data_IF_697378395240
#
_entry.id   IF_697378395240
#
_cell.length_a   1.000
_cell.length_b   1.000
_cell.length_c   1.000
_cell.angle_alpha   90.00
_cell.angle_beta   90.00
_cell.angle_gamma   90.00
#
_symmetry.space_group_name_H-M   'P 1'
#
loop_
_entity.id
_entity.type
_entity.pdbx_description
1 polymer ?
#
# COMPACT_ATOMS: atom_id res chain seq x y z
N UNK A 1 -26.16 -3.96 14.90
CA UNK A 1 -26.01 -4.22 13.94
C UNK A 1 -24.44 -3.66 13.45
N UNK A 2 -23.51 -4.99 13.28
CA UNK A 2 -22.34 -4.65 13.17
C UNK A 2 -21.51 -5.67 12.55
N UNK A 3 -21.89 -6.70 12.65
CA UNK A 3 -21.49 -8.36 12.16
C UNK A 3 -22.21 -8.38 10.27
N UNK A 4 -22.95 -6.92 9.77
CA UNK A 4 -23.29 -7.16 8.63
C UNK A 4 -23.16 -6.34 7.31
N UNK A 5 -22.27 -5.15 7.75
CA UNK A 5 -20.93 -4.49 6.74
C UNK A 5 -19.52 -5.39 6.85
N UNK A 6 -19.16 -6.80 6.91
CA UNK A 6 -18.17 -7.18 6.39
C UNK A 6 -18.34 -8.99 7.11
N UNK A 7 -18.23 -9.82 5.52
CA UNK A 7 -18.33 -10.55 5.38
C UNK A 7 -17.32 -11.52 6.71
N UNK A 8 -15.71 -11.16 6.26
CA UNK A 8 -15.20 -11.57 7.32
C UNK A 8 -15.28 -11.73 8.50
N UNK A 9 -15.77 -9.99 9.31
CA UNK A 9 -15.97 -10.34 10.76
C UNK A 9 -17.35 -11.00 10.91
N UNK A 10 -18.85 -10.81 10.21
CA UNK A 10 -19.32 -12.68 10.01
C UNK A 10 -19.20 -13.23 10.47
N UNK A 11 -18.10 -13.63 9.37
CA UNK A 11 -17.60 -15.42 9.53
C UNK A 11 -16.73 -15.52 11.32
N UNK A 12 -16.13 -14.39 11.58
CA UNK A 12 -14.90 -14.21 12.75
C UNK A 12 -15.65 -14.33 13.68
N UNK A 13 -17.03 -14.12 13.82
CA UNK A 13 -18.17 -13.39 15.31
C UNK A 13 -18.96 -14.69 14.92
N UNK A 14 -19.26 -15.38 14.02
CA UNK A 14 -20.71 -16.45 13.99
C UNK A 14 -19.97 -17.52 14.55
N UNK A 15 -20.74 -18.06 15.41
CA UNK A 15 -20.66 -19.40 16.40
C UNK A 15 -21.62 -20.30 16.00
N UNK A 16 -20.60 -20.95 14.76
CA UNK A 16 -20.88 -22.31 14.21
C UNK A 16 -20.66 -23.22 15.13
N UNK A 17 -21.90 -24.19 15.72
CA UNK A 17 -22.09 -24.58 16.42
C UNK A 17 -21.61 -26.18 16.82
N UNK A 18 -20.28 -26.37 17.06
CA UNK A 18 -19.40 -27.55 17.42
C UNK A 18 -17.91 -27.29 18.06
N UNK A 19 -17.75 -26.74 19.51
CA UNK A 19 -17.29 -27.42 20.13
C UNK A 19 -15.68 -26.50 20.38
N UNK A 20 -15.92 -24.98 19.90
CA UNK A 20 -14.58 -24.71 20.09
C UNK A 20 -15.53 -23.43 21.45
N UNK A 21 -14.43 -23.40 22.13
CA UNK A 21 -14.87 -22.42 23.59
C UNK A 21 -15.10 -20.88 23.03
N UNK A 22 -15.83 -20.21 23.61
CA UNK A 22 -16.68 -18.95 23.43
C UNK A 22 -15.02 -17.85 23.29
N UNK A 23 -15.04 -17.88 22.10
CA UNK A 23 -14.45 -16.73 21.62
C UNK A 23 -14.35 -15.38 22.11
N UNK A 24 -13.61 -15.05 23.58
CA UNK A 24 -14.37 -13.99 24.35
C UNK A 24 -13.74 -12.54 23.47
N UNK A 25 -12.51 -13.16 22.48
CA UNK A 25 -11.11 -11.68 21.98
C UNK A 25 -11.51 -12.44 20.52
N UNK A 26 -10.78 -11.34 19.62
CA UNK A 26 -10.40 -11.69 18.79
C UNK A 26 -8.86 -10.47 18.27
N UNK A 27 -7.88 -11.18 18.04
CA UNK A 27 -6.81 -10.46 17.53
C UNK A 27 -6.95 -10.03 16.01
N UNK A 28 -6.47 -8.02 15.85
CA UNK A 28 -6.26 -7.72 14.59
C UNK A 28 -4.68 -7.48 14.61
N UNK A 29 -4.07 -8.61 14.49
CA UNK A 29 -2.29 -7.96 14.32
C UNK A 29 -1.87 -6.76 14.05
N UNK A 30 -2.50 -6.31 12.25
CA UNK A 30 -2.80 -5.66 11.40
C UNK A 30 -2.50 -3.83 12.18
N UNK A 31 -2.96 -3.59 13.24
CA UNK A 31 -3.32 -2.21 14.35
C UNK A 31 -2.79 -2.68 15.45
N UNK A 32 -1.83 -1.33 15.60
CA UNK A 32 -1.48 -1.11 17.12
C UNK A 32 -2.66 -0.20 17.60
N UNK A 33 -3.08 0.11 18.87
CA UNK A 33 -3.70 0.40 19.73
C UNK A 33 -4.27 1.66 19.23
N UNK A 34 -3.71 2.85 18.53
CA UNK A 34 -4.79 3.99 17.92
C UNK A 34 -5.41 3.85 16.84
N UNK A 35 -4.69 2.81 15.72
CA UNK A 35 -5.22 2.61 14.69
C UNK A 35 -6.44 1.64 14.97
N UNK A 36 -6.40 0.83 15.18
CA UNK A 36 -7.56 0.07 15.79
C UNK A 36 -8.52 0.94 16.30
N UNK A 37 -8.40 1.65 17.32
CA UNK A 37 -9.46 2.66 17.60
C UNK A 37 -9.93 3.56 16.74
N UNK A 38 -9.33 3.58 15.75
CA UNK A 38 -9.55 4.74 15.22
C UNK A 38 -10.41 3.91 13.67
N UNK A 39 -10.00 2.67 13.68
CA UNK A 39 -10.82 1.95 12.60
C UNK A 39 -12.35 1.61 13.38
N UNK A 40 -11.85 1.24 14.30
CA UNK A 40 -13.48 0.75 15.09
C UNK A 40 -14.49 2.35 14.68
N UNK A 41 -13.92 3.43 15.08
CA UNK A 41 -14.37 4.71 15.21
C UNK A 41 -15.34 4.99 13.78
N UNK A 42 -14.02 4.47 13.04
CA UNK A 42 -14.42 4.63 11.12
C UNK A 42 -15.89 3.17 10.85
N UNK A 43 -15.43 2.51 11.46
CA UNK A 43 -16.38 1.47 11.77
C UNK A 43 -17.80 1.44 12.16
N UNK A 44 -17.83 2.22 12.84
CA UNK A 44 -19.07 2.43 14.11
C UNK A 44 -19.55 3.72 13.34
N UNK A 45 -18.81 4.66 13.22
CA UNK A 45 -19.17 6.27 12.51
C UNK A 45 -19.49 6.37 11.41
N UNK A 46 -18.91 5.64 10.35
CA UNK A 46 -19.03 5.64 8.99
C UNK A 46 -17.98 6.83 8.58
N UNK A 47 -17.41 7.81 9.42
CA UNK A 47 -17.12 8.82 9.25
C UNK A 47 -15.31 9.37 10.14
N UNK A 48 -14.52 9.92 9.54
CA UNK A 48 -13.24 10.28 10.47
C UNK A 48 -12.77 11.83 10.42
N UNK A 49 -12.35 12.24 11.51
CA UNK A 49 -11.48 13.69 11.16
C UNK A 49 -10.34 13.14 9.83
N UNK A 50 -10.07 14.65 8.95
CA UNK A 50 -9.17 14.12 8.02
C UNK A 50 -7.90 14.35 8.95
N UNK A 51 -7.50 14.84 9.53
CA UNK A 51 -5.79 14.88 10.21
C UNK A 51 -6.04 13.41 10.71
N UNK A 52 -7.14 12.57 11.69
CA UNK A 52 -7.23 11.79 12.19
C UNK A 52 -6.55 10.69 11.16
N UNK A 53 -7.63 10.44 9.73
CA UNK A 53 -7.28 9.87 8.61
C UNK A 53 -5.89 9.93 8.16
N UNK A 54 -5.08 11.02 7.54
CA UNK A 54 -4.32 11.31 7.05
C UNK A 54 -3.08 10.31 7.83
N UNK A 55 -3.09 10.79 9.41
CA UNK A 55 -2.34 10.07 10.72
C UNK A 55 -2.09 8.10 9.60
N UNK A 56 -3.05 7.76 9.66
CA UNK A 56 -3.68 6.05 9.33
C UNK A 56 -3.97 5.53 8.56
N UNK A 57 -4.27 6.73 7.02
CA UNK A 57 -4.77 5.80 6.07
C UNK A 57 -3.88 4.70 5.25
N UNK A 58 -2.79 4.45 5.87
CA UNK A 58 -2.30 3.20 5.28
C UNK A 58 -2.51 1.97 5.79
N UNK A 59 -2.55 1.84 7.22
CA UNK A 59 -3.55 0.90 7.69
C UNK A 59 -4.95 0.34 8.04
N UNK A 60 -5.41 1.58 7.83
CA UNK A 60 -7.39 1.71 7.31
C UNK A 60 -7.29 1.48 5.84
N UNK A 61 -6.96 1.64 4.85
CA UNK A 61 -7.26 0.95 3.83
C UNK A 61 -6.97 -0.43 3.22
N UNK A 62 -5.36 -0.88 4.09
CA UNK A 62 -5.14 -2.28 3.48
C UNK A 62 -6.09 -3.52 4.73
N UNK A 63 -6.67 -2.72 6.09
CA UNK A 63 -7.76 -3.24 6.54
C UNK A 63 -9.22 -3.77 6.26
N UNK A 64 -9.55 -2.32 5.67
CA UNK A 64 -10.71 -2.19 5.12
C UNK A 64 -11.19 -3.33 3.56
N UNK A 65 -9.25 -3.57 2.77
CA UNK A 65 -9.43 -4.13 2.04
C UNK A 65 -9.43 -5.69 2.43
N UNK A 66 -8.76 -5.97 3.55
CA UNK A 66 -8.34 -7.23 4.45
C UNK A 66 -9.83 -8.02 4.88
N UNK A 67 -10.50 -7.26 5.53
CA UNK A 67 -12.04 -7.34 6.45
C UNK A 67 -12.65 -7.19 5.14
N UNK A 68 -12.74 -7.23 4.08
CA UNK A 68 -13.59 -7.38 2.84
C UNK A 68 -15.04 -6.41 3.16
N UNK A 69 -14.60 -4.92 3.30
CA UNK A 69 -15.55 -3.48 4.18
C UNK A 69 -16.15 -2.42 3.00
N UNK A 70 -16.16 -3.09 2.20
CA UNK A 70 -16.85 -2.54 0.55
C UNK A 70 -16.59 -1.11 0.71
N UNK A 71 -17.51 -0.60 1.81
CA UNK A 71 -17.75 1.04 1.95
C UNK A 71 -16.62 1.61 2.48
N UNK A 72 -15.89 1.03 3.34
CA UNK A 72 -14.44 1.70 3.74
C UNK A 72 -13.52 1.50 2.59
N UNK A 73 -13.09 0.34 1.87
CA UNK A 73 -12.74 0.34 0.64
C UNK A 73 -13.06 1.73 -0.01
N UNK A 74 -13.83 1.77 -0.31
CA UNK A 74 -14.59 3.68 -1.00
C UNK A 74 -14.23 4.56 -0.25
N UNK A 75 -14.54 4.65 1.11
CA UNK A 75 -14.10 5.84 1.65
C UNK A 75 -12.96 5.66 1.54
N UNK A 76 -11.71 4.82 1.90
CA UNK A 76 -10.47 5.04 1.68
C UNK A 76 -9.60 5.46 0.23
N UNK A 77 -10.57 5.10 -0.42
CA UNK A 77 -9.81 5.42 -2.16
C UNK A 77 -10.01 7.06 -2.41
N UNK A 78 -11.30 7.45 -2.01
CA UNK A 78 -11.98 8.88 -2.13
C UNK A 78 -11.07 9.21 -1.39
N UNK A 79 -10.60 8.91 -0.23
CA UNK A 79 -9.99 10.34 0.58
C UNK A 79 -8.35 9.94 0.56
N UNK A 80 -7.78 8.88 0.00
CA UNK A 80 -6.43 8.86 -0.83
C UNK A 80 -6.52 9.76 -1.57
N UNK A 81 -7.03 9.37 -2.69
CA UNK A 81 -6.74 10.44 -3.83
C UNK A 81 -6.76 11.88 -3.95
N UNK A 82 -7.26 12.18 -2.55
CA UNK A 82 -7.14 13.75 -2.37
C UNK A 82 -6.09 14.01 -1.44
N UNK A 83 -5.58 12.64 -0.87
CA UNK A 83 -3.99 12.94 -0.33
C UNK A 83 -2.82 12.82 -1.45
N UNK A 84 -3.13 12.27 -2.25
CA UNK A 84 -1.89 12.25 -2.99
C UNK A 84 -0.55 12.93 -3.49
N UNK A 85 0.20 13.10 -3.48
CA UNK A 85 1.23 14.00 -3.83
C UNK A 85 3.00 13.54 -4.02
N UNK A 86 3.78 13.46 -4.42
CA UNK A 86 4.92 13.07 -4.59
C UNK A 86 5.82 12.57 -3.21
N UNK A 87 5.16 13.48 -1.94
CA UNK A 87 5.99 12.51 -1.01
C UNK A 87 5.36 10.99 -0.61
N UNK A 88 4.17 10.79 -0.90
CA UNK A 88 3.26 9.61 -0.25
C UNK A 88 3.10 8.75 -1.64
N UNK A 89 3.46 8.59 -2.95
CA UNK A 89 2.97 8.04 -4.22
C UNK A 89 3.53 6.87 -4.27
N UNK A 90 4.45 6.57 -3.25
CA UNK A 90 4.94 5.41 -3.65
C UNK A 90 4.08 4.08 -2.50
N UNK A 91 3.93 5.08 -1.25
CA UNK A 91 3.05 4.22 -0.35
C UNK A 91 1.58 4.24 -0.88
N UNK A 92 1.34 4.92 -1.45
CA UNK A 92 -0.01 5.14 -2.06
C UNK A 92 -0.20 4.07 -3.67
N UNK A 93 0.80 3.63 -4.46
CA UNK A 93 1.24 2.98 -4.92
C UNK A 93 1.12 0.96 -4.30
N UNK A 94 2.07 1.02 -3.24
CA UNK A 94 2.34 -0.12 -2.21
C UNK A 94 0.85 -0.39 -2.21
N UNK A 95 -0.63 0.43 -1.57
CA UNK A 95 -1.69 0.08 -1.00
C UNK A 95 -2.25 -0.39 -2.32
N UNK A 96 -1.97 0.55 -3.28
CA UNK A 96 -3.27 0.40 -4.63
C UNK A 96 -2.96 -1.55 -5.19
N UNK A 97 -1.18 -1.79 -5.15
CA UNK A 97 -0.79 -3.28 -5.25
C UNK A 97 -1.63 -4.40 -4.17
N UNK A 98 -1.43 -3.68 -3.02
CA UNK A 98 -2.11 -4.87 -1.91
C UNK A 98 -3.31 -5.05 -1.65
N UNK A 99 -4.26 -4.10 -2.05
CA UNK A 99 -5.96 -3.66 -2.29
C UNK A 99 -6.15 -3.84 -3.82
N UNK A 100 -5.59 -4.23 -4.68
CA UNK A 100 -6.26 -4.53 -6.35
C UNK A 100 -6.49 -3.15 -6.41
N UNK A 101 -6.21 -2.07 -6.13
CA UNK A 101 -7.02 -0.57 -6.79
C UNK A 101 -6.52 -0.08 -7.68
N UNK A 102 -7.11 -0.43 -9.04
CA UNK A 102 -6.46 0.26 -10.25
C UNK A 102 -6.96 1.90 -9.83
N UNK A 103 -7.51 3.17 -9.54
CA UNK A 103 -8.05 4.22 -9.60
C UNK A 103 -6.82 4.77 -8.69
N UNK A 104 -6.29 3.81 -7.12
CA UNK A 104 -4.85 5.00 -6.91
C UNK A 104 -3.82 4.27 -7.52
N UNK A 105 -3.79 3.19 -7.99
CA UNK A 105 -2.53 2.83 -8.91
C UNK A 105 -2.25 3.79 -10.17
N UNK A 106 -3.42 3.84 -10.90
CA UNK A 106 -3.29 4.70 -11.99
C UNK A 106 -2.93 6.82 -11.43
N UNK A 107 -3.44 6.92 -10.65
CA UNK A 107 -2.72 8.54 -9.76
C UNK A 107 -1.59 8.01 -9.60
N UNK A 108 -1.39 7.15 -8.57
CA UNK A 108 0.04 6.97 -7.98
C UNK A 108 1.13 6.98 -8.88
N UNK A 109 1.17 6.36 -10.03
CA UNK A 109 1.89 6.16 -11.61
C UNK A 109 2.01 7.30 -12.07
N UNK A 110 0.86 7.99 -12.26
CA UNK A 110 0.78 9.38 -13.11
C UNK A 110 1.49 10.71 -12.37
N UNK A 111 1.52 10.36 -11.29
CA UNK A 111 2.27 11.19 -10.12
C UNK A 111 3.68 11.08 -10.57
N UNK A 112 4.34 10.10 -10.49
CA UNK A 112 5.43 9.58 -10.51
C UNK A 112 6.27 9.60 -11.67
N UNK A 113 5.48 9.57 -12.72
CA UNK A 113 5.76 9.38 -13.89
C UNK A 113 5.92 11.01 -14.64
N UNK A 114 5.21 11.95 -13.94
CA UNK A 114 4.96 13.26 -14.20
C UNK A 114 6.36 14.13 -13.69
N UNK A 115 6.58 13.37 -12.44
CA UNK A 115 8.17 14.50 -11.57
C UNK A 115 8.83 13.12 -11.27
N UNK A 116 9.20 12.41 -12.77
CA UNK A 116 10.39 11.07 -12.69
C UNK A 116 12.00 12.00 -12.57
N UNK A 117 11.91 13.49 -13.13
CA UNK A 117 12.94 14.10 -13.53
C UNK A 117 13.54 14.88 -12.05
N UNK A 118 12.52 15.43 -11.42
CA UNK A 118 12.86 15.94 -9.68
C UNK A 118 12.85 14.57 -8.69
N UNK A 119 12.54 13.21 -8.65
CA UNK A 119 12.78 11.91 -7.87
C UNK A 119 14.03 11.71 -8.21
N UNK A 120 14.30 12.03 -9.78
CA UNK A 120 16.11 11.94 -10.01
C UNK A 120 16.87 12.60 -9.38
N UNK A 121 16.36 14.33 -9.88
CA UNK A 121 17.30 15.08 -9.02
C UNK A 121 17.47 15.03 -7.57
N UNK A 122 16.77 14.83 -6.54
CA UNK A 122 16.86 14.21 -4.91
C UNK A 122 17.46 13.58 -5.04
N UNK A 123 17.31 12.45 -5.32
CA UNK A 123 18.63 11.32 -5.49
C UNK A 123 19.80 12.04 -5.64
N UNK A 124 20.08 12.69 -7.05
CA UNK A 124 21.41 13.31 -7.23
C UNK A 124 21.73 14.37 -5.75
N UNK A 125 20.93 15.13 -5.73
CA UNK A 125 21.75 16.47 -4.61
C UNK A 125 22.21 15.66 -3.14
N UNK A 126 21.38 14.43 -2.61
CA UNK A 126 21.75 13.68 -1.80
C UNK A 126 23.54 13.03 -1.28
N UNK A 127 24.10 13.32 -2.55
CA UNK A 127 25.57 12.84 -2.82
C UNK A 127 26.10 13.71 -1.65
N UNK A 128 26.62 13.67 -0.48
CA UNK A 128 27.78 13.73 0.39
C UNK A 128 27.59 12.41 1.35
N UNK A 129 26.97 12.15 2.08
CA UNK A 129 27.01 10.86 3.31
C UNK A 129 26.20 9.74 2.84
N UNK A 130 24.98 8.92 2.27
CA UNK A 130 24.50 7.61 2.33
C UNK A 130 23.92 6.81 1.24
N UNK A 131 24.70 7.16 0.41
CA UNK A 131 24.32 6.84 -1.04
C UNK A 131 24.70 5.00 -1.11
N UNK A 132 26.16 4.47 -0.29
CA UNK A 132 26.38 3.54 -0.33
C UNK A 132 25.48 2.73 0.47
N UNK A 133 24.69 3.12 1.36
CA UNK A 133 23.44 2.05 2.27
C UNK A 133 22.30 1.76 1.28
N UNK A 134 21.66 3.62 0.42
CA UNK A 134 20.72 3.31 -0.63
C UNK A 134 20.55 2.54 -1.39
N UNK A 135 21.86 2.63 -1.89
CA UNK A 135 22.60 1.61 -3.15
C UNK A 135 22.81 -0.13 -3.26
N UNK A 136 23.10 0.32 -1.84
CA UNK A 136 22.74 -1.72 -1.21
C UNK A 136 21.74 -1.98 -0.94
N UNK A 137 20.75 -1.40 -0.57
CA UNK A 137 19.41 -1.85 -0.17
C UNK A 137 18.60 -1.32 -1.45
N UNK A 138 18.93 -0.83 -2.67
CA UNK A 138 18.24 -1.34 -3.80
C UNK A 138 18.57 -2.23 -4.48
N UNK A 139 19.64 -2.27 -4.52
CA UNK A 139 20.74 -3.83 -4.79
C UNK A 139 20.05 -5.21 -4.48
N UNK A 140 20.41 -4.97 -2.94
CA UNK A 140 19.39 -6.20 -2.15
C UNK A 140 17.42 -6.27 -2.82
N UNK A 141 17.21 -5.13 -2.51
CA UNK A 141 15.89 -5.34 -3.20
C UNK A 141 15.51 -5.39 -4.44
N UNK A 142 15.89 -5.16 -5.65
CA UNK A 142 16.17 -5.64 -6.66
C UNK A 142 16.56 -7.03 -7.22
N UNK A 143 18.09 -7.76 -6.32
CA UNK A 143 18.07 -8.88 -6.38
C UNK A 143 16.88 -10.08 -5.65
N UNK A 144 16.27 -9.24 -4.99
CA UNK A 144 15.21 -10.15 -4.26
C UNK A 144 13.95 -10.13 -5.49
N UNK A 145 13.57 -8.99 -5.92
CA UNK A 145 12.31 -9.09 -7.34
C UNK A 145 12.63 -9.75 -8.17
N UNK A 146 14.44 -9.95 -9.12
CA UNK A 146 14.41 -10.37 -9.53
C UNK A 146 14.10 -12.25 -9.78
N UNK A 147 14.40 -12.16 -8.37
CA UNK A 147 13.47 -14.13 -8.14
C UNK A 147 12.59 -14.40 -8.39
N UNK A 148 11.46 -12.97 -7.92
CA UNK A 148 9.85 -13.39 -8.35
C UNK A 148 9.22 -12.69 -9.43
N UNK A 149 10.37 -13.01 -10.66
CA UNK A 149 9.60 -13.02 -12.02
C UNK A 149 8.94 -14.36 -12.08
N UNK A 150 7.62 -14.44 -12.31
CA UNK A 150 6.63 -15.49 -12.66
C UNK A 150 6.74 -15.98 -13.97
N UNK A 151 7.62 -17.36 -13.84
CA UNK A 151 7.46 -18.12 -15.26
C UNK A 151 6.27 -18.48 -15.92
N UNK A 152 5.59 -18.06 -16.95
CA UNK A 152 4.31 -18.09 -17.48
C UNK A 152 3.44 -17.20 -17.16
N UNK A 153 2.78 -16.16 -18.37
CA UNK A 153 1.59 -16.05 -18.88
C UNK A 153 0.18 -15.87 -18.39
N UNK A 154 -0.13 -14.60 -17.81
CA UNK A 154 -1.37 -13.75 -18.45
C UNK A 154 -0.76 -12.73 -17.90
N UNK A 155 -1.46 -11.45 -18.27
CA UNK A 155 -0.97 -9.86 -18.73
C UNK A 155 -0.30 -9.32 -19.50
N UNK A 156 -0.53 -9.10 -20.44
CA UNK A 156 0.27 -7.83 -21.26
C UNK A 156 -0.08 -6.87 -20.83
N UNK A 157 -0.76 -5.89 -20.23
CA UNK A 157 -1.05 -4.57 -19.65
C UNK A 157 0.13 -4.94 -18.21
N UNK A 158 -0.55 -5.20 -17.41
CA UNK A 158 0.50 -5.50 -16.33
C UNK A 158 1.62 -5.85 -16.23
N UNK A 159 2.45 -6.60 -17.26
CA UNK A 159 3.40 -6.77 -17.99
C UNK A 159 4.18 -5.36 -18.03
N UNK A 160 3.26 -4.64 -19.24
CA UNK A 160 3.93 -3.46 -18.82
C UNK A 160 3.80 -2.07 -18.55
N UNK A 161 3.48 -2.03 -17.28
CA UNK A 161 4.16 -1.39 -16.19
C UNK A 161 4.92 -2.01 -15.53
N UNK A 162 5.03 -3.05 -14.73
CA UNK A 162 6.42 -3.93 -14.64
C UNK A 162 7.14 -3.54 -15.28
N UNK A 163 7.40 -3.84 -16.57
CA UNK A 163 8.39 -3.77 -17.51
C UNK A 163 9.17 -2.28 -17.33
N UNK A 164 8.19 -1.27 -17.22
CA UNK A 164 8.16 0.41 -17.15
C UNK A 164 9.09 0.56 -15.94
N UNK A 165 8.34 0.23 -15.46
CA UNK A 165 9.16 0.12 -13.77
C UNK A 165 10.10 -0.42 -13.26
N UNK A 166 10.75 -1.48 -13.75
CA UNK A 166 11.63 -2.41 -14.21
C UNK A 166 12.84 -1.54 -14.67
N UNK A 167 12.61 -0.76 -16.06
CA UNK A 167 13.64 -0.07 -17.14
C UNK A 167 13.44 0.95 -16.21
N UNK A 168 12.92 2.33 -15.65
CA UNK A 168 12.70 3.14 -14.71
C UNK A 168 13.81 2.84 -13.88
N UNK A 169 13.93 1.70 -13.24
CA UNK A 169 14.61 1.29 -11.67
C UNK A 169 16.18 1.21 -12.21
N UNK A 170 15.94 0.42 -13.43
CA UNK A 170 17.20 -0.19 -13.80
C UNK A 170 18.06 1.09 -14.48
N UNK A 171 17.35 2.08 -14.69
CA UNK A 171 17.58 3.42 -15.43
C UNK A 171 18.44 4.64 -14.12
N UNK A 172 17.51 4.31 -13.67
CA UNK A 172 18.17 5.02 -11.40
C UNK A 172 19.07 4.20 -11.22
N UNK A 173 19.20 3.36 -11.21
CA UNK A 173 20.62 2.11 -10.95
C UNK A 173 21.49 2.40 -11.78
N UNK A 174 21.31 2.29 -13.34
CA UNK A 174 22.71 2.74 -13.94
C UNK A 174 23.11 4.10 -13.67
N UNK A 175 22.33 5.00 -13.71
CA UNK A 175 22.89 6.32 -13.50
C UNK A 175 23.68 6.09 -12.31
N UNK A 176 23.11 5.90 -11.21
CA UNK A 176 23.85 6.05 -9.55
C UNK A 176 25.23 5.14 -10.07
N UNK A 177 25.08 4.23 -10.54
CA UNK A 177 26.36 3.52 -10.77
C UNK A 177 27.46 4.23 -11.47
N UNK A 178 27.54 5.15 -12.97
CA UNK A 178 28.13 6.00 -13.85
C UNK A 178 29.12 7.06 -13.02
N UNK A 179 28.41 7.56 -12.07
CA UNK A 179 29.10 8.30 -10.96
C UNK A 179 30.17 7.73 -9.82
N UNK A 180 30.46 6.57 -9.69
CA UNK A 180 31.51 5.63 -9.08
C UNK A 180 32.24 5.38 -9.64
#
# INVERSE_FOLDING_TARGET
MQATKSEVFKYMLSSDTCKAAEIDSVCLPEFDHDELKTFLELLYCGNLAKEKFEMHYYSLALASHKYAIPYLEKFCEDRILNLVDLSNAFKVLEISEACSNETLKVAALELIRNHKEEILCSFEVTSDLQVVGIVTLINATWGQFEMLRPRHSVLGRKQKNISLFADMMSRIFKKAMAKM
#
